data_IF_156428276480
#
_entry.id   IF_156428276480
#
_cell.length_a   1.000
_cell.length_b   1.000
_cell.length_c   1.000
_cell.angle_alpha   90.00
_cell.angle_beta   90.00
_cell.angle_gamma   90.00
#
_symmetry.space_group_name_H-M   'P 1'
#
loop_
_entity.id
_entity.type
_entity.pdbx_description
1 polymer ?
#
# COMPACT_ATOMS: atom_id res chain seq x y z
N UNK A 1 -36.99 -46.90 11.39
CA UNK A 1 -37.81 -48.74 11.65
C UNK A 1 -36.69 -49.29 11.95
N UNK A 2 -37.24 -49.91 13.63
CA UNK A 2 -36.27 -50.90 14.13
C UNK A 2 -35.93 -51.62 13.17
N UNK A 3 -34.25 -52.05 14.09
CA UNK A 3 -34.16 -53.83 14.72
C UNK A 3 -33.07 -53.71 15.68
N UNK A 4 -34.18 -53.86 16.86
CA UNK A 4 -33.28 -54.94 17.88
C UNK A 4 -32.96 -56.08 17.23
N UNK A 5 -31.98 -56.63 17.69
CA UNK A 5 -32.23 -58.43 18.15
C UNK A 5 -31.08 -58.69 18.65
N UNK A 6 -31.02 -59.26 20.08
CA UNK A 6 -29.95 -59.76 21.13
C UNK A 6 -29.54 -61.43 20.71
N UNK A 7 -28.27 -61.78 21.23
CA UNK A 7 -27.88 -62.75 21.32
C UNK A 7 -26.62 -63.21 21.77
N UNK A 8 -26.92 -63.94 23.30
CA UNK A 8 -26.81 -64.41 23.85
C UNK A 8 -26.21 -65.93 23.91
N UNK A 9 -24.71 -66.75 23.76
CA UNK A 9 -24.44 -67.60 24.09
C UNK A 9 -22.98 -68.06 24.23
N UNK A 10 -22.98 -68.33 25.95
CA UNK A 10 -21.73 -69.02 26.80
C UNK A 10 -21.79 -70.44 26.70
N UNK A 11 -20.72 -71.14 26.26
CA UNK A 11 -20.32 -72.31 27.03
C UNK A 11 -18.73 -72.54 26.92
N UNK A 12 -17.83 -72.98 27.99
CA UNK A 12 -17.00 -74.28 28.23
C UNK A 12 -16.24 -74.22 27.50
N UNK A 13 -15.07 -75.23 27.73
CA UNK A 13 -14.35 -75.20 29.32
C UNK A 13 -13.02 -75.69 29.21
N UNK A 14 -11.74 -75.69 30.15
CA UNK A 14 -10.82 -75.97 30.93
C UNK A 14 -9.72 -76.54 29.81
N UNK A 15 -8.30 -77.28 29.99
CA UNK A 15 -7.58 -77.01 31.00
C UNK A 15 -5.82 -76.95 30.55
N UNK A 16 -5.42 -75.90 30.92
CA UNK A 16 -4.09 -76.35 31.95
C UNK A 16 -3.61 -75.32 32.88
N UNK A 17 -3.07 -75.29 33.88
CA UNK A 17 -2.21 -74.24 34.58
C UNK A 17 -1.52 -75.51 35.34
N UNK A 18 0.42 -75.43 35.83
CA UNK A 18 0.34 -74.40 36.59
C UNK A 18 1.63 -73.60 36.85
N UNK A 19 1.44 -72.31 37.63
CA UNK A 19 2.11 -71.48 38.82
C UNK A 19 3.42 -71.79 38.45
N UNK A 20 4.05 -70.46 38.47
CA UNK A 20 5.08 -70.47 38.88
C UNK A 20 5.14 -68.51 39.66
N UNK A 21 4.96 -68.29 40.83
CA UNK A 21 5.78 -67.41 41.43
C UNK A 21 5.35 -65.61 41.74
N UNK A 22 5.12 -65.17 42.86
CA UNK A 22 4.46 -63.69 42.84
C UNK A 22 5.84 -62.51 42.74
N UNK A 23 5.31 -61.13 43.22
CA UNK A 23 6.30 -60.13 43.28
C UNK A 23 7.56 -59.65 42.49
N UNK A 24 6.58 -58.39 42.09
CA UNK A 24 6.97 -57.12 41.93
C UNK A 24 6.21 -56.30 41.40
N UNK A 25 5.65 -55.31 42.62
CA UNK A 25 5.86 -53.78 42.77
C UNK A 25 5.10 -53.43 41.46
N UNK A 26 4.51 -51.81 42.18
CA UNK A 26 3.87 -50.89 41.37
C UNK A 26 5.05 -50.17 40.67
N UNK A 27 5.06 -50.21 39.68
CA UNK A 27 5.88 -49.34 38.60
C UNK A 27 5.74 -48.05 37.98
N UNK A 28 4.96 -47.13 38.74
CA UNK A 28 4.91 -46.12 38.28
C UNK A 28 4.09 -45.61 36.95
N UNK A 29 2.91 -45.40 36.82
CA UNK A 29 2.44 -44.09 36.21
C UNK A 29 3.26 -42.99 36.42
N UNK A 30 3.83 -42.85 36.20
CA UNK A 30 4.72 -41.21 36.24
C UNK A 30 5.07 -41.12 34.15
N UNK A 31 3.81 -40.12 33.91
CA UNK A 31 3.66 -39.71 32.72
C UNK A 31 4.85 -37.99 33.42
N UNK A 32 5.81 -38.30 33.10
CA UNK A 32 6.91 -37.45 33.34
C UNK A 32 6.53 -35.90 32.53
N UNK A 33 5.18 -35.45 32.63
CA UNK A 33 4.99 -34.52 32.45
C UNK A 33 5.39 -33.70 33.42
N UNK A 34 7.23 -33.28 33.52
CA UNK A 34 7.36 -32.38 34.61
C UNK A 34 7.00 -31.12 34.60
N UNK A 35 5.36 -31.01 35.62
CA UNK A 35 4.88 -29.85 36.08
C UNK A 35 6.09 -28.75 36.94
N UNK A 36 5.55 -27.32 36.29
CA UNK A 36 6.43 -26.32 36.77
C UNK A 36 5.43 -26.47 38.31
N UNK A 37 6.72 -25.71 39.05
CA UNK A 37 6.18 -25.40 40.38
C UNK A 37 5.19 -24.24 40.21
N UNK A 38 4.42 -24.05 41.33
CA UNK A 38 2.98 -23.34 41.27
C UNK A 38 3.22 -21.94 41.26
N UNK A 39 4.27 -21.60 41.75
CA UNK A 39 4.68 -19.98 41.50
C UNK A 39 5.07 -19.69 40.25
N UNK A 40 5.84 -20.48 39.50
CA UNK A 40 7.01 -20.70 38.13
C UNK A 40 5.67 -20.42 37.11
N UNK A 41 4.23 -21.57 37.50
CA UNK A 41 3.41 -21.61 36.70
C UNK A 41 2.83 -20.18 36.57
N UNK A 42 2.64 -19.71 37.77
CA UNK A 42 1.43 -18.17 37.82
C UNK A 42 2.39 -17.06 36.83
N UNK A 43 3.77 -17.28 37.21
CA UNK A 43 4.38 -16.05 36.77
C UNK A 43 4.79 -16.15 35.57
N UNK A 44 4.90 -17.52 34.55
CA UNK A 44 3.83 -17.83 33.28
C UNK A 44 2.89 -17.15 32.88
N UNK A 45 2.30 -17.53 33.30
CA UNK A 45 0.78 -16.90 32.92
C UNK A 45 0.24 -15.42 32.78
N UNK A 46 1.33 -14.84 33.67
CA UNK A 46 1.27 -13.71 33.71
C UNK A 46 2.07 -12.83 32.67
N UNK A 47 2.83 -13.49 32.70
CA UNK A 47 3.91 -12.93 31.49
C UNK A 47 3.36 -12.87 29.93
N UNK A 48 2.70 -14.46 29.90
CA UNK A 48 2.36 -14.84 28.76
C UNK A 48 1.37 -14.39 28.18
N UNK A 49 0.01 -14.00 29.29
CA UNK A 49 -0.67 -12.67 29.10
C UNK A 49 -0.42 -11.36 28.70
N UNK A 50 0.79 -10.65 29.33
CA UNK A 50 1.30 -9.19 29.04
C UNK A 50 1.64 -9.70 27.24
N UNK A 51 2.83 -10.23 27.31
CA UNK A 51 2.89 -10.71 25.61
C UNK A 51 1.50 -10.88 24.85
N UNK A 52 0.76 -11.81 24.41
CA UNK A 52 -0.51 -11.66 24.19
C UNK A 52 -1.01 -10.58 24.24
N UNK A 53 -1.37 -9.99 24.60
CA UNK A 53 -2.06 -8.73 24.83
C UNK A 53 -1.68 -7.75 24.60
N UNK A 54 0.27 -7.56 23.99
CA UNK A 54 0.90 -6.72 23.69
C UNK A 54 0.63 -6.92 21.62
N UNK A 55 0.81 -8.57 20.99
CA UNK A 55 0.05 -8.89 20.05
C UNK A 55 -0.95 -8.44 19.79
N UNK A 56 -2.02 -8.75 20.68
CA UNK A 56 -3.32 -8.51 20.09
C UNK A 56 -3.53 -6.87 20.21
N UNK A 57 -2.93 -6.47 21.19
CA UNK A 57 -3.67 -4.47 20.69
C UNK A 57 -2.55 -3.80 19.95
N UNK A 58 -1.28 -3.81 20.36
CA UNK A 58 0.15 -2.69 19.88
C UNK A 58 0.53 -3.53 18.63
N UNK A 59 0.89 -4.94 18.62
CA UNK A 59 1.09 -5.22 17.17
C UNK A 59 0.10 -5.90 16.46
N UNK A 60 -0.66 -6.02 16.65
CA UNK A 60 -1.99 -6.76 16.13
C UNK A 60 -1.97 -7.06 14.72
N UNK A 61 -2.25 -7.92 14.28
CA UNK A 61 -2.15 -8.45 12.71
C UNK A 61 -3.34 -7.58 11.70
N UNK A 62 -4.14 -6.92 12.52
CA UNK A 62 -5.54 -6.28 11.11
C UNK A 62 -4.48 -4.80 11.68
N UNK A 63 -3.51 -3.97 12.51
CA UNK A 63 -2.81 -2.88 12.45
C UNK A 63 -1.58 -2.83 11.25
N UNK A 64 -0.87 -4.29 11.35
CA UNK A 64 0.19 -4.32 10.70
C UNK A 64 -0.25 -4.58 9.02
N UNK A 65 -1.52 -4.95 9.08
CA UNK A 65 -2.02 -5.15 7.68
C UNK A 65 -2.74 -3.25 7.04
N UNK A 66 -3.05 -2.92 8.17
CA UNK A 66 -3.10 -1.36 7.71
C UNK A 66 -2.30 -0.58 7.18
N UNK A 67 -1.42 -1.15 7.96
CA UNK A 67 0.21 0.10 7.95
C UNK A 67 0.91 -0.68 6.60
N UNK A 68 1.04 -1.98 6.19
CA UNK A 68 1.56 -2.59 4.53
C UNK A 68 0.27 -1.64 3.72
N UNK A 69 -0.85 -1.15 3.69
CA UNK A 69 -1.83 -0.83 2.81
C UNK A 69 -1.47 0.79 2.67
N UNK A 70 -1.24 1.77 3.85
CA UNK A 70 -1.08 2.23 4.06
C UNK A 70 0.37 2.74 3.29
N UNK A 71 1.47 1.87 3.58
CA UNK A 71 2.83 2.04 2.72
C UNK A 71 2.60 1.66 1.40
N UNK A 72 2.02 0.64 0.97
CA UNK A 72 1.49 0.89 -0.44
C UNK A 72 0.91 1.81 -1.30
N UNK A 73 0.03 2.62 -0.21
CA UNK A 73 -0.15 4.19 -0.99
C UNK A 73 0.87 5.18 -0.77
N UNK A 74 1.44 4.92 0.55
CA UNK A 74 3.05 6.57 0.00
C UNK A 74 3.60 6.13 -1.18
N UNK A 75 3.76 4.93 -1.14
CA UNK A 75 4.42 4.51 -2.61
C UNK A 75 3.96 4.90 -3.67
N UNK A 76 2.75 5.19 -4.10
CA UNK A 76 1.68 5.40 -5.18
C UNK A 76 1.93 6.82 -4.76
N UNK A 77 2.03 8.02 -3.89
CA UNK A 77 1.49 8.83 -4.30
C UNK A 77 2.50 10.16 -5.00
N UNK A 78 2.34 11.21 -4.89
CA UNK A 78 2.91 11.91 -5.59
C UNK A 78 3.68 13.28 -4.49
N UNK A 79 4.84 13.53 -4.54
CA UNK A 79 5.20 14.20 -3.44
C UNK A 79 5.79 15.87 -4.35
N UNK A 80 5.82 17.06 -3.58
CA UNK A 80 5.99 18.19 -3.65
C UNK A 80 6.31 19.10 -2.69
N UNK A 81 7.48 20.32 -3.27
CA UNK A 81 7.73 20.98 -2.29
C UNK A 81 6.72 22.02 -2.34
N UNK A 82 6.40 22.63 -0.91
CA UNK A 82 5.75 23.45 -0.75
C UNK A 82 7.01 24.52 -0.01
N UNK A 83 6.28 26.14 -0.18
CA UNK A 83 7.32 26.96 0.02
C UNK A 83 6.25 28.11 0.87
N UNK A 84 6.84 27.87 2.55
CA UNK A 84 6.49 28.89 3.21
C UNK A 84 6.92 29.69 3.76
N UNK A 85 6.66 30.85 4.07
CA UNK A 85 6.79 32.00 4.80
C UNK A 85 6.88 31.91 6.12
N UNK A 86 8.46 32.09 7.12
CA UNK A 86 8.77 31.68 8.15
C UNK A 86 8.16 32.47 9.48
N UNK A 87 6.82 33.51 9.10
CA UNK A 87 6.79 34.18 9.95
C UNK A 87 4.99 34.10 9.74
N UNK A 88 4.54 33.08 8.95
CA UNK A 88 2.53 32.81 9.13
C UNK A 88 2.88 31.56 10.76
N UNK A 89 2.62 32.15 12.02
CA UNK A 89 2.20 31.64 13.05
C UNK A 89 1.35 30.85 12.63
N UNK A 90 0.66 29.81 13.07
CA UNK A 90 -0.23 29.10 13.15
C UNK A 90 -1.88 29.74 13.23
N UNK A 91 -2.33 30.97 12.47
CA UNK A 91 -3.57 31.25 13.13
C UNK A 91 -3.70 33.20 11.98
N UNK A 92 -2.62 33.31 11.10
CA UNK A 92 -2.26 34.49 10.72
C UNK A 92 -2.98 34.56 9.42
N UNK A 93 -4.30 35.10 9.43
CA UNK A 93 -5.28 35.19 8.07
C UNK A 93 -4.93 36.32 6.84
N UNK A 94 -3.35 36.18 6.70
CA UNK A 94 -3.26 37.18 5.56
C UNK A 94 -3.09 36.97 4.02
N UNK A 95 -4.31 36.05 3.09
CA UNK A 95 -3.93 35.75 2.11
C UNK A 95 -2.59 36.09 1.28
N UNK A 96 -1.80 37.03 1.34
CA UNK A 96 -1.75 37.98 0.03
C UNK A 96 -1.12 38.25 -0.11
N UNK A 97 0.44 37.37 -0.14
CA UNK A 97 1.83 37.06 -0.85
C UNK A 97 1.60 36.12 -1.72
N UNK A 98 1.07 36.12 -2.76
CA UNK A 98 1.22 34.87 -3.83
C UNK A 98 2.26 33.79 -4.01
N UNK A 99 1.97 32.49 -3.63
CA UNK A 99 2.97 31.57 -3.77
C UNK A 99 3.63 31.93 -5.43
N UNK A 100 3.16 32.26 -6.35
CA UNK A 100 3.87 32.62 -7.23
C UNK A 100 5.07 33.90 -7.17
N UNK A 101 5.29 34.59 -6.35
CA UNK A 101 5.45 35.82 -6.32
C UNK A 101 6.87 35.69 -5.08
N UNK A 102 6.89 33.98 -4.50
CA UNK A 102 7.86 33.91 -3.95
C UNK A 102 9.00 33.19 -4.88
N UNK A 103 8.33 32.26 -5.60
CA UNK A 103 8.92 31.77 -6.61
C UNK A 103 9.66 32.53 -7.89
N UNK A 104 9.89 33.65 -7.47
CA UNK A 104 10.41 34.46 -8.68
C UNK A 104 11.94 35.09 -8.15
N UNK A 105 11.62 34.94 -6.64
CA UNK A 105 12.93 35.50 -5.56
C UNK A 105 13.72 34.16 -5.62
N UNK A 106 13.16 33.12 -5.85
CA UNK A 106 13.93 31.85 -5.60
C UNK A 106 14.93 31.70 -6.59
N UNK A 107 16.39 31.47 -6.66
CA UNK A 107 17.20 31.06 -8.00
C UNK A 107 16.67 29.80 -8.32
N UNK A 108 16.39 29.38 -9.48
CA UNK A 108 16.04 28.29 -10.42
C UNK A 108 16.95 27.24 -10.62
N UNK A 109 18.61 27.07 -10.58
CA UNK A 109 19.08 26.20 -9.71
C UNK A 109 19.32 25.78 -8.58
N UNK A 110 19.38 26.87 -7.42
CA UNK A 110 19.25 26.48 -6.58
C UNK A 110 17.76 25.43 -6.24
N UNK A 111 16.88 26.10 -6.89
CA UNK A 111 15.48 25.52 -6.85
C UNK A 111 15.56 24.34 -7.33
N UNK A 112 16.00 23.57 -8.38
CA UNK A 112 16.73 22.50 -9.00
C UNK A 112 17.32 22.00 -8.11
N UNK A 113 18.79 22.20 -7.45
CA UNK A 113 19.21 21.24 -6.45
C UNK A 113 18.24 20.87 -5.26
N UNK A 114 17.04 21.25 -4.89
CA UNK A 114 16.26 21.43 -3.70
C UNK A 114 15.72 20.33 -4.28
N UNK A 115 15.20 20.57 -5.55
CA UNK A 115 14.31 19.26 -6.03
C UNK A 115 15.21 17.39 -5.71
N UNK A 116 16.34 17.71 -6.20
CA UNK A 116 17.10 16.17 -6.37
C UNK A 116 17.25 16.01 -4.44
N UNK A 117 17.28 17.32 -3.63
CA UNK A 117 17.41 16.72 -2.40
C UNK A 117 15.61 16.31 -2.00
N UNK A 118 14.76 16.74 -1.97
CA UNK A 118 13.74 16.45 -1.82
C UNK A 118 13.56 15.04 -2.72
N UNK A 119 13.61 14.90 -4.12
CA UNK A 119 13.39 13.38 -4.14
C UNK A 119 14.16 12.43 -3.89
N UNK A 120 15.64 12.73 -3.24
CA UNK A 120 16.27 11.94 -2.59
C UNK A 120 15.85 11.51 -0.99
N UNK A 121 15.50 12.59 -0.63
CA UNK A 121 14.60 12.22 1.28
C UNK A 121 13.44 11.73 1.43
N UNK A 122 12.76 11.95 -0.19
CA UNK A 122 11.29 10.91 -0.19
C UNK A 122 11.53 9.41 -0.51
N UNK A 123 12.50 9.11 -1.51
CA UNK A 123 13.23 7.32 -1.53
C UNK A 123 13.74 7.29 -0.50
N UNK A 124 14.29 7.78 0.77
CA UNK A 124 15.03 7.55 1.83
C UNK A 124 13.94 6.65 2.61
N UNK A 125 13.40 8.05 2.84
CA UNK A 125 11.66 8.04 3.55
C UNK A 125 11.03 6.59 3.52
N UNK A 126 10.53 6.70 2.11
CA UNK A 126 9.93 5.31 1.77
C UNK A 126 10.83 4.27 2.09
N UNK A 127 11.72 3.98 1.65
CA UNK A 127 12.52 3.56 2.05
C UNK A 127 12.62 2.39 3.57
N UNK A 128 13.39 3.37 4.64
CA UNK A 128 13.17 3.25 6.10
C UNK A 128 12.06 2.94 6.64
N UNK A 129 10.53 3.17 6.08
CA UNK A 129 9.61 2.95 6.53
C UNK A 129 8.95 1.24 6.10
N UNK A 130 9.80 1.01 4.71
CA UNK A 130 9.28 -0.40 4.44
C UNK A 130 10.39 -1.39 5.60
N UNK A 131 11.14 -1.19 5.63
CA UNK A 131 12.78 -1.68 6.32
C UNK A 131 11.92 -1.79 7.86
N UNK A 132 11.51 -0.67 8.30
CA UNK A 132 10.88 -0.60 9.77
C UNK A 132 9.26 -1.41 9.75
N UNK A 133 8.92 -1.73 9.02
CA UNK A 133 7.12 -2.37 9.07
C UNK A 133 7.79 -3.91 8.54
N UNK A 134 8.92 -3.81 8.27
CA UNK A 134 9.15 -5.41 7.78
C UNK A 134 10.14 -5.57 9.47
N UNK A 135 10.63 -5.14 9.81
CA UNK A 135 11.13 -5.26 11.55
C UNK A 135 9.92 -5.56 12.50
N UNK A 136 8.61 -4.95 12.02
CA UNK A 136 8.02 -5.44 12.77
C UNK A 136 6.80 -6.49 12.11
N UNK A 137 6.89 -7.13 11.29
CA UNK A 137 6.59 -8.22 10.76
C UNK A 137 7.26 -9.67 11.59
N UNK A 138 8.52 -9.54 11.50
CA UNK A 138 9.43 -10.40 11.77
C UNK A 138 9.42 -10.25 13.26
N UNK A 139 9.75 -9.05 14.10
CA UNK A 139 9.44 -9.09 15.27
C UNK A 139 7.97 -9.72 16.14
N UNK A 140 7.32 -9.55 15.31
CA UNK A 140 5.75 -10.08 15.45
C UNK A 140 5.92 -11.48 15.35
N UNK A 141 6.62 -12.26 13.95
CA UNK A 141 6.54 -13.31 13.46
C UNK A 141 7.39 -14.40 15.10
N UNK A 142 8.48 -13.89 15.67
CA UNK A 142 9.37 -14.47 16.44
C UNK A 142 8.65 -14.35 17.93
N UNK A 143 7.46 -12.96 18.58
CA UNK A 143 6.64 -13.37 19.37
C UNK A 143 5.65 -14.13 19.48
N UNK A 144 5.36 -14.45 18.65
CA UNK A 144 4.06 -15.46 18.17
C UNK A 144 4.71 -16.79 18.12
N UNK A 145 5.61 -17.17 17.86
CA UNK A 145 6.61 -18.15 17.87
C UNK A 145 6.92 -18.59 19.61
N UNK A 146 7.10 -17.67 20.05
CA UNK A 146 7.27 -17.86 21.53
C UNK A 146 5.68 -18.47 22.41
N UNK A 147 4.99 -18.08 21.87
CA UNK A 147 3.40 -18.41 22.63
C UNK A 147 2.97 -19.79 22.01
N UNK A 148 3.83 -20.41 20.84
CA UNK A 148 3.33 -21.67 20.46
C UNK A 148 4.27 -22.86 20.60
N UNK A 149 5.40 -21.88 21.49
CA UNK A 149 5.95 -22.83 22.53
C UNK A 149 5.65 -24.38 23.18
N UNK A 150 5.77 -24.99 23.52
CA UNK A 150 5.30 -26.41 24.05
C UNK A 150 6.19 -26.01 25.70
N UNK A 151 7.20 -26.30 25.85
CA UNK A 151 8.01 -25.70 27.33
C UNK A 151 7.79 -24.66 27.35
N UNK A 152 7.56 -24.36 29.25
CA UNK A 152 7.71 -22.89 29.45
C UNK A 152 8.69 -22.31 29.72
N UNK A 153 9.76 -23.63 30.31
CA UNK A 153 11.26 -23.02 31.08
C UNK A 153 11.59 -22.08 30.05
N UNK A 154 12.34 -22.46 28.75
CA UNK A 154 13.16 -21.20 28.16
C UNK A 154 12.41 -19.99 27.95
N UNK A 155 11.20 -19.93 28.08
CA UNK A 155 10.90 -18.37 27.52
C UNK A 155 10.54 -17.37 29.13
N UNK A 156 10.11 -18.13 30.64
CA UNK A 156 10.71 -17.91 32.01
C UNK A 156 11.98 -17.78 31.77
N UNK A 157 13.07 -18.41 31.87
CA UNK A 157 14.21 -18.32 31.65
C UNK A 157 15.12 -17.08 30.99
N UNK A 158 14.48 -16.93 29.77
CA UNK A 158 14.88 -15.69 28.70
C UNK A 158 13.70 -14.32 28.61
N UNK A 159 12.93 -14.35 30.23
CA UNK A 159 11.65 -13.36 29.84
C UNK A 159 12.21 -11.86 29.17
N UNK A 160 13.64 -11.72 30.53
CA UNK A 160 14.09 -9.90 29.93
C UNK A 160 14.68 -9.56 28.65
N UNK A 161 15.07 -10.68 27.75
CA UNK A 161 15.14 -10.44 26.14
C UNK A 161 14.19 -10.30 25.57
N UNK A 162 12.66 -11.32 26.08
CA UNK A 162 11.43 -10.33 25.60
C UNK A 162 10.87 -8.80 25.99
N UNK A 163 11.07 -9.25 27.12
CA UNK A 163 10.79 -7.70 27.60
C UNK A 163 11.25 -6.41 26.71
N UNK A 164 13.00 -6.84 26.62
CA UNK A 164 13.78 -5.84 25.59
C UNK A 164 12.66 -5.73 24.12
N UNK A 165 12.61 -6.88 23.41
CA UNK A 165 12.04 -6.84 22.12
C UNK A 165 10.81 -6.03 22.26
N UNK A 166 10.12 -5.77 23.58
CA UNK A 166 8.43 -5.21 23.40
C UNK A 166 8.94 -4.53 23.04
N UNK A 167 10.27 -3.34 24.28
CA UNK A 167 10.33 -2.08 24.22
C UNK A 167 11.10 -1.94 22.93
N UNK A 168 11.45 -2.09 22.19
CA UNK A 168 12.50 -2.10 21.15
C UNK A 168 11.65 -1.86 19.96
N UNK A 169 10.25 -3.11 19.67
CA UNK A 169 9.28 -3.08 18.88
C UNK A 169 8.85 -1.86 18.98
N UNK A 170 8.04 -1.46 20.03
CA UNK A 170 7.31 -0.17 20.42
C UNK A 170 8.16 1.36 19.97
N UNK A 171 9.47 1.03 20.21
CA UNK A 171 10.36 2.06 19.42
C UNK A 171 10.22 2.33 17.87
N UNK A 172 10.25 0.91 17.16
CA UNK A 172 10.31 0.81 16.08
C UNK A 172 9.05 1.40 15.73
N UNK A 173 7.60 1.05 16.00
CA UNK A 173 6.38 1.44 15.75
C UNK A 173 6.68 2.58 15.88
N UNK A 174 6.97 3.82 17.06
CA UNK A 174 7.01 5.17 17.17
C UNK A 174 7.81 5.65 15.88
N UNK A 175 9.12 5.26 15.44
CA UNK A 175 9.83 5.90 14.49
C UNK A 175 8.93 5.20 12.80
N UNK A 176 8.18 4.43 13.19
CA UNK A 176 7.01 4.55 11.89
C UNK A 176 6.38 5.03 11.92
N UNK A 177 5.89 5.89 12.82
CA UNK A 177 4.28 6.47 12.77
C UNK A 177 5.04 8.15 12.73
N UNK A 178 6.36 7.98 13.26
CA UNK A 178 6.50 9.51 13.32
C UNK A 178 7.01 9.76 11.66
N UNK A 179 7.46 9.25 10.93
CA UNK A 179 8.06 8.86 9.50
C UNK A 179 6.49 8.60 8.51
N UNK A 180 5.94 8.39 8.78
CA UNK A 180 4.73 8.54 8.13
C UNK A 180 4.01 9.95 7.16
N UNK A 181 4.46 10.66 8.07
CA UNK A 181 3.90 12.04 7.25
C UNK A 181 5.31 13.00 6.68
N UNK A 182 5.92 13.27 4.70
CA UNK A 182 6.85 13.84 5.13
C UNK A 182 7.33 15.01 5.91
N UNK A 183 8.68 15.06 6.55
CA UNK A 183 9.00 16.08 7.22
C UNK A 183 9.23 17.18 6.75
N UNK A 184 10.39 17.95 7.12
CA UNK A 184 10.90 19.37 6.27
C UNK A 184 11.95 19.13 5.26
N UNK A 185 12.34 20.14 4.53
CA UNK A 185 13.09 19.66 3.72
C UNK A 185 14.44 20.60 4.41
N UNK A 186 16.05 19.63 4.67
CA UNK A 186 16.80 20.45 5.13
C UNK A 186 17.23 21.61 4.12
N UNK A 187 17.52 23.02 4.43
CA UNK A 187 18.15 23.99 3.46
C UNK A 187 19.45 24.38 3.80
N UNK A 188 20.04 23.84 3.26
CA UNK A 188 21.58 24.43 3.82
C UNK A 188 22.56 25.61 2.97
N UNK A 189 21.32 26.27 2.04
CA UNK A 189 22.22 27.60 1.78
C UNK A 189 20.56 28.25 1.48
N UNK A 190 20.87 29.89 1.43
CA UNK A 190 20.04 30.79 0.85
C UNK A 190 19.14 30.40 -0.61
N UNK A 191 18.07 29.73 -0.62
CA UNK A 191 16.96 29.59 -2.27
C UNK A 191 17.21 31.20 -2.33
N UNK A 192 17.15 31.96 -2.09
CA UNK A 192 16.62 33.77 -2.39
C UNK A 192 18.17 34.32 -2.57
N UNK A 193 18.05 34.70 -4.00
CA UNK A 193 19.40 35.83 -4.95
C UNK A 193 19.34 36.73 -3.89
N UNK A 194 20.51 36.97 -3.37
CA UNK A 194 20.67 38.55 -3.12
C UNK A 194 20.60 40.07 -3.79
N UNK A 195 19.28 39.76 -4.00
CA UNK A 195 18.65 41.11 -4.78
C UNK A 195 18.77 42.18 -3.56
N UNK A 196 19.49 43.59 -4.36
CA UNK A 196 20.17 44.26 -2.83
C UNK A 196 18.74 44.98 -1.87
N UNK A 197 19.48 45.73 -0.72
CA UNK A 197 18.42 46.52 -0.04
C UNK A 197 17.10 45.93 0.32
N UNK A 198 16.64 45.05 0.15
CA UNK A 198 15.24 44.25 0.36
C UNK A 198 15.14 43.57 1.47
N UNK A 199 14.26 43.42 2.87
CA UNK A 199 14.33 42.66 3.48
C UNK A 199 14.47 40.72 3.21
N UNK A 200 15.01 40.21 2.60
CA UNK A 200 14.27 38.67 2.09
C UNK A 200 13.43 37.83 3.03
N UNK A 201 13.00 37.68 2.06
CA UNK A 201 11.68 36.85 3.26
C UNK A 201 12.42 35.56 3.91
N UNK A 202 12.41 35.06 5.05
CA UNK A 202 12.69 33.86 5.52
C UNK A 202 11.55 33.12 5.11
N UNK A 203 12.05 31.85 4.35
CA UNK A 203 11.17 30.85 3.96
C UNK A 203 11.61 29.56 4.39
N UNK A 204 10.53 28.37 4.44
CA UNK A 204 11.01 27.34 4.70
C UNK A 204 10.02 26.44 3.63
N UNK A 205 10.81 25.29 3.74
CA UNK A 205 10.72 24.33 2.31
C UNK A 205 9.95 23.00 3.03
N UNK A 206 8.94 22.89 3.20
CA UNK A 206 8.55 21.23 3.14
C UNK A 206 8.10 20.51 1.95
N UNK A 207 8.35 19.08 2.19
CA UNK A 207 8.03 18.07 1.26
C UNK A 207 6.00 17.71 1.79
N UNK A 208 5.01 18.04 0.82
CA UNK A 208 3.69 17.82 0.96
C UNK A 208 3.15 16.42 0.12
N UNK A 209 3.10 15.58 0.61
CA UNK A 209 2.05 14.60 -0.16
C UNK A 209 0.59 14.61 -1.22
N UNK A 210 0.93 14.39 -2.16
CA UNK A 210 -0.58 14.14 -3.00
C UNK A 210 -1.27 12.56 -3.30
N UNK A 211 -2.40 12.12 -2.39
CA UNK A 211 -3.28 11.10 -3.31
C UNK A 211 -2.85 10.46 -4.10
N UNK A 212 -2.68 9.56 -4.71
CA UNK A 212 -2.71 9.07 -6.13
C UNK A 212 -3.78 9.10 -6.87
N UNK A 213 -3.24 9.32 -8.30
CA UNK A 213 -4.83 9.57 -9.14
C UNK A 213 -5.30 7.84 -9.44
N UNK A 214 -6.27 7.63 -9.82
CA UNK A 214 -6.69 6.34 -10.33
C UNK A 214 -7.80 6.57 -11.29
N UNK A 215 -7.67 5.77 -12.13
CA UNK A 215 -9.38 5.32 -12.77
C UNK A 215 -10.07 4.99 -11.95
N UNK A 216 -11.06 5.35 -12.17
CA UNK A 216 -12.45 4.63 -11.96
C UNK A 216 -12.94 3.64 -13.14
N UNK A 217 -12.12 2.30 -12.60
CA UNK A 217 -12.33 1.16 -13.43
C UNK A 217 -14.06 0.92 -13.78
N UNK A 218 -15.39 1.43 -12.80
CA UNK A 218 -16.63 0.64 -13.26
C UNK A 218 -17.06 1.86 -14.13
N UNK A 219 -16.58 3.18 -14.08
CA UNK A 219 -17.18 4.33 -14.31
C UNK A 219 -16.45 4.65 -16.09
N UNK A 220 -15.15 3.75 -16.16
CA UNK A 220 -14.36 4.16 -17.40
C UNK A 220 -15.14 3.00 -18.25
N UNK A 221 -15.86 3.35 -19.48
CA UNK A 221 -16.52 2.26 -20.34
C UNK A 221 -15.81 2.99 -21.49
N UNK A 222 -15.59 1.63 -22.85
CA UNK A 222 -15.73 1.88 -24.03
C UNK A 222 -16.47 1.11 -24.70
N UNK A 223 -16.95 2.27 -25.78
CA UNK A 223 -17.85 2.16 -26.82
C UNK A 223 -17.06 1.90 -27.91
N UNK A 224 -17.86 2.04 -29.27
CA UNK A 224 -17.20 1.36 -30.62
C UNK A 224 -15.79 2.05 -31.27
N UNK A 225 -16.03 3.39 -30.99
CA UNK A 225 -14.88 4.15 -31.69
C UNK A 225 -14.24 5.23 -30.68
N UNK A 226 -14.45 4.90 -29.20
CA UNK A 226 -14.09 5.75 -28.43
C UNK A 226 -14.50 5.78 -26.94
N UNK A 227 -14.02 5.83 -26.17
CA UNK A 227 -13.98 5.84 -24.36
C UNK A 227 -14.12 6.57 -23.46
N UNK A 228 -15.14 6.93 -22.64
CA UNK A 228 -15.44 7.49 -21.31
C UNK A 228 -14.44 7.04 -20.46
N UNK A 229 -13.40 8.10 -19.92
CA UNK A 229 -12.56 7.85 -18.85
C UNK A 229 -13.06 8.70 -17.66
N UNK A 230 -12.99 8.03 -16.82
CA UNK A 230 -13.30 8.46 -15.07
C UNK A 230 -12.19 8.49 -14.32
N UNK A 231 -11.54 9.32 -13.73
CA UNK A 231 -10.46 9.20 -12.57
C UNK A 231 -10.89 9.88 -11.27
N UNK A 232 -10.23 9.14 -10.47
CA UNK A 232 -10.21 10.16 -9.02
C UNK A 232 -9.15 10.38 -8.23
N UNK A 233 -9.20 11.47 -7.11
CA UNK A 233 -7.92 10.96 -5.94
C UNK A 233 -8.81 11.05 -4.75
N UNK A 234 -7.95 10.19 -3.81
CA UNK A 234 -8.80 9.60 -2.85
C UNK A 234 -9.62 10.92 -1.62
N UNK A 235 -9.07 11.77 -1.77
CA UNK A 235 -8.92 13.17 -1.04
C UNK A 235 -9.16 14.33 -2.14
N UNK A 236 -10.40 15.10 -1.96
CA UNK A 236 -10.32 16.24 -3.02
C UNK A 236 -9.63 16.90 -2.72
N UNK A 237 -8.73 17.30 -3.97
CA UNK A 237 -7.74 18.88 -3.83
C UNK A 237 -8.30 20.16 -3.68
N UNK A 238 -7.46 20.74 -2.94
CA UNK A 238 -8.39 21.48 -2.24
C UNK A 238 -8.43 22.72 -3.32
N UNK A 239 -6.92 22.45 -4.29
CA UNK A 239 -7.09 23.55 -5.37
C UNK A 239 -7.26 22.51 -7.09
N UNK A 240 -7.55 23.13 -8.06
CA UNK A 240 -7.60 22.78 -9.65
C UNK A 240 -6.21 21.82 -10.18
N UNK A 241 -6.32 20.77 -9.97
CA UNK A 241 -4.99 20.08 -11.24
C UNK A 241 -5.14 19.23 -12.27
N UNK A 242 -4.09 19.45 -12.86
CA UNK A 242 -3.68 19.43 -14.06
C UNK A 242 -3.26 17.79 -14.58
N UNK A 243 -3.94 16.55 -15.26
CA UNK A 243 -2.61 15.74 -14.90
C UNK A 243 -2.50 15.50 -17.03
N UNK A 244 -2.20 14.37 -17.16
CA UNK A 244 -1.58 13.84 -18.10
C UNK A 244 -2.05 12.72 -18.83
N UNK A 245 -3.12 12.88 -19.50
CA UNK A 245 -3.75 11.29 -19.72
C UNK A 245 -2.84 11.09 -21.01
N UNK A 246 -2.35 9.55 -21.31
CA UNK A 246 -1.81 8.74 -22.40
C UNK A 246 -2.50 8.00 -22.94
N UNK A 247 -2.58 7.37 -23.84
CA UNK A 247 -3.33 6.30 -24.57
C UNK A 247 -2.26 5.99 -25.38
N UNK A 248 -2.45 4.32 -25.94
CA UNK A 248 -2.04 3.89 -27.42
C UNK A 248 -2.55 2.53 -27.38
N UNK A 249 -2.46 2.26 -28.70
CA UNK A 249 -2.87 0.63 -29.18
C UNK A 249 -1.73 -0.29 -28.68
N UNK A 250 -2.64 -1.55 -28.43
CA UNK A 250 -1.89 -2.72 -27.72
C UNK A 250 -0.78 -3.43 -28.78
N UNK A 251 -2.13 -3.56 -29.80
CA UNK A 251 -1.62 -4.64 -30.98
C UNK A 251 -1.95 -4.02 -32.09
N UNK A 252 -1.13 -2.98 -32.84
CA UNK A 252 -1.11 -2.64 -33.55
C UNK A 252 -0.98 -3.49 -35.05
N UNK A 253 -1.82 -4.13 -36.25
CA UNK A 253 -1.70 -4.43 -37.49
C UNK A 253 -1.16 -3.46 -38.64
N UNK A 254 -1.50 -2.63 -38.31
CA UNK A 254 -0.88 -1.94 -40.22
C UNK A 254 -0.18 -0.86 -39.17
N UNK A 255 0.83 -0.19 -40.17
CA UNK A 255 1.44 0.92 -39.80
C UNK A 255 0.83 2.44 -39.95
N UNK A 256 -0.91 2.42 -40.07
CA UNK A 256 -1.31 3.12 -40.12
C UNK A 256 -1.92 3.43 -38.50
N UNK A 257 -2.17 1.81 -38.20
CA UNK A 257 -2.29 1.66 -36.60
C UNK A 257 -1.43 2.17 -35.31
N UNK A 258 0.17 2.00 -35.81
CA UNK A 258 0.90 2.76 -35.05
C UNK A 258 1.22 4.23 -34.68
N UNK A 259 0.14 5.04 -35.25
CA UNK A 259 -0.02 6.11 -35.18
C UNK A 259 -1.44 6.27 -33.87
N UNK A 260 -2.02 5.33 -33.90
CA UNK A 260 -3.27 5.23 -32.68
C UNK A 260 -2.38 5.33 -31.44
N UNK A 261 -1.96 6.95 -31.31
CA UNK A 261 -1.49 6.65 -29.71
C UNK A 261 -1.55 8.49 -29.18
N UNK A 262 -1.82 8.76 -28.26
CA UNK A 262 -1.64 10.66 -27.77
C UNK A 262 -1.28 10.96 -26.30
N UNK A 263 -1.42 11.95 -26.27
CA UNK A 263 -0.87 12.59 -25.02
C UNK A 263 -1.81 13.57 -24.99
N UNK A 264 -2.58 14.18 -23.87
CA UNK A 264 -3.65 15.07 -23.53
C UNK A 264 -3.15 15.35 -22.19
N UNK A 265 -3.05 17.07 -22.06
CA UNK A 265 -3.26 17.78 -20.82
C UNK A 265 -4.94 17.68 -20.26
N UNK A 266 -5.38 17.44 -19.27
CA UNK A 266 -6.34 17.04 -18.65
C UNK A 266 -6.38 18.10 -17.27
N UNK A 267 -7.25 18.80 -16.93
CA UNK A 267 -8.16 19.45 -16.15
C UNK A 267 -9.27 19.22 -15.16
N UNK A 268 -9.51 18.02 -15.85
CA UNK A 268 -10.92 17.51 -15.02
C UNK A 268 -10.80 16.34 -14.73
N UNK A 269 -11.38 15.65 -14.32
CA UNK A 269 -11.70 14.12 -13.85
C UNK A 269 -12.36 13.01 -14.50
N UNK A 270 -12.80 13.81 -15.59
CA UNK A 270 -13.51 13.17 -16.61
C UNK A 270 -12.49 13.07 -18.25
N UNK A 271 -12.93 12.64 -18.71
CA UNK A 271 -12.45 12.80 -20.36
C UNK A 271 -13.16 11.73 -21.41
N UNK A 272 -13.59 12.04 -22.52
CA UNK A 272 -13.58 11.40 -23.50
C UNK A 272 -12.46 11.15 -24.83
N UNK A 273 -12.42 9.99 -25.29
CA UNK A 273 -11.27 10.15 -26.30
C UNK A 273 -12.28 9.55 -27.57
N UNK A 274 -11.73 10.12 -28.81
CA UNK A 274 -12.75 9.47 -29.68
C UNK A 274 -11.94 9.33 -30.94
N UNK A 275 -12.22 8.67 -32.13
CA UNK A 275 -11.70 8.46 -33.02
C UNK A 275 -10.64 7.34 -32.96
N UNK A 276 -10.91 6.19 -32.36
CA UNK A 276 -10.41 5.35 -32.01
C UNK A 276 -11.00 4.49 -32.60
N UNK A 277 -9.98 2.35 -33.41
CA UNK A 277 -10.50 2.00 -33.98
C UNK A 277 -11.60 1.04 -33.42
N UNK A 278 -12.24 0.46 -33.77
CA UNK A 278 -13.14 -0.38 -33.27
C UNK A 278 -12.74 -1.81 -33.03
N UNK A 279 -13.43 -2.54 -32.05
CA UNK A 279 -12.88 -3.79 -32.37
C UNK A 279 -11.43 -3.86 -31.42
N UNK A 280 -10.79 -2.91 -31.06
CA UNK A 280 -9.28 -3.04 -30.89
C UNK A 280 -8.79 -2.61 -29.17
N UNK A 281 -7.70 -2.93 -28.77
CA UNK A 281 -7.43 -3.16 -27.39
C UNK A 281 -6.29 -1.75 -27.21
N UNK A 282 -6.68 -0.59 -26.04
CA UNK A 282 -5.89 0.61 -25.94
C UNK A 282 -5.70 1.01 -24.20
N UNK A 283 -4.21 0.58 -24.18
CA UNK A 283 -3.84 0.88 -22.91
C UNK A 283 -3.87 2.43 -22.77
N UNK A 284 -4.75 3.32 -21.79
CA UNK A 284 -5.01 4.66 -21.05
C UNK A 284 -3.65 4.38 -19.97
N UNK A 285 -3.33 5.50 -19.43
CA UNK A 285 -2.64 5.43 -18.46
C UNK A 285 -2.72 6.91 -17.86
N UNK A 286 -2.66 7.33 -16.87
CA UNK A 286 -3.03 8.68 -16.06
C UNK A 286 -2.10 8.87 -15.39
N UNK A 287 -1.47 9.87 -14.59
CA UNK A 287 -0.79 10.78 -13.66
C UNK A 287 -0.88 12.18 -13.44
N UNK A 288 -0.63 13.09 -13.11
CA UNK A 288 -0.40 14.54 -12.74
C UNK A 288 0.42 15.14 -13.35
N UNK A 289 0.08 16.02 -14.15
CA UNK A 289 0.93 16.90 -15.45
C UNK A 289 2.18 17.10 -14.37
N UNK A 290 3.46 17.27 -14.92
CA UNK A 290 4.57 17.35 -14.28
C UNK A 290 4.86 19.26 -13.77
N UNK A 291 5.02 19.36 -12.83
CA UNK A 291 4.64 21.12 -11.99
C UNK A 291 6.18 21.06 -11.41
N UNK A 292 6.44 22.84 -11.44
CA UNK A 292 7.93 23.40 -11.04
C UNK A 292 7.93 22.88 -9.89
N UNK A 293 7.12 22.12 -8.62
CA UNK A 293 7.15 22.08 -7.60
C UNK A 293 7.26 20.51 -7.34
N UNK A 294 7.23 19.34 -8.35
CA UNK A 294 7.12 18.00 -8.57
C UNK A 294 8.28 17.72 -8.27
N UNK A 295 8.38 16.52 -7.26
CA UNK A 295 9.90 16.34 -7.34
C UNK A 295 9.81 14.51 -6.90
N UNK A 296 8.93 14.04 -6.67
CA UNK A 296 8.53 12.85 -6.77
C UNK A 296 7.22 11.92 -7.06
N UNK A 297 7.08 11.12 -8.51
CA UNK A 297 6.28 10.98 -8.81
C UNK A 297 6.37 9.28 -9.82
N UNK A 298 6.89 8.32 -9.20
CA UNK A 298 6.65 7.13 -9.32
C UNK A 298 4.70 6.50 -10.01
N UNK A 299 4.40 6.88 -9.73
CA UNK A 299 3.13 6.39 -9.93
C UNK A 299 2.45 6.84 -11.25
N UNK A 300 1.57 5.97 -11.70
CA UNK A 300 0.45 6.07 -13.10
C UNK A 300 -0.09 4.47 -13.55
N UNK A 301 -1.37 4.97 -12.87
CA UNK A 301 -2.54 4.19 -13.42
C UNK A 301 -2.73 3.83 -14.38
N UNK A 302 -2.77 2.79 -14.88
CA UNK A 302 -3.17 2.18 -16.35
C UNK A 302 -4.50 1.13 -16.38
N UNK A 303 -4.89 1.72 -17.23
CA UNK A 303 -6.41 1.00 -17.73
C UNK A 303 -6.55 0.48 -18.85
N UNK A 304 -6.92 -0.58 -19.09
CA UNK A 304 -6.86 -1.76 -20.54
C UNK A 304 -8.75 -1.60 -20.83
N UNK A 305 -8.96 -1.38 -21.75
CA UNK A 305 -9.79 -1.16 -22.73
C UNK A 305 -10.37 -1.51 -24.36
N UNK A 306 -11.13 -2.13 -24.80
CA UNK A 306 -11.47 -2.51 -25.74
C UNK A 306 -12.74 -2.23 -26.57
N UNK A 307 -12.14 -1.68 -27.47
CA UNK A 307 -13.48 -1.23 -27.75
C UNK A 307 -14.31 -2.09 -28.83
N UNK A 308 -16.04 -1.65 -28.89
CA UNK A 308 -16.97 -2.56 -29.31
C UNK A 308 -16.33 -2.81 -31.17
N UNK A 309 -17.21 -3.98 -31.41
CA UNK A 309 -16.98 -4.03 -32.92
C UNK A 309 -17.84 -3.33 -33.63
N UNK A 310 -17.69 -2.57 -34.53
CA UNK A 310 -17.97 -1.78 -35.53
C UNK A 310 -19.61 -2.35 -35.76
N UNK A 311 -20.09 -2.13 -36.65
CA UNK A 311 -21.72 -2.60 -37.34
C UNK A 311 -21.34 -3.15 -38.23
N UNK A 312 -21.84 -4.82 -38.56
CA UNK A 312 -21.37 -5.34 -39.76
C UNK A 312 -21.32 -4.76 -40.73
N UNK A 313 -20.28 -4.46 -41.49
CA UNK A 313 -20.13 -4.00 -43.20
C UNK A 313 -21.48 -4.89 -44.41
N UNK A 314 -22.94 -4.09 -43.99
CA UNK A 314 -23.60 -4.98 -45.04
C UNK A 314 -23.09 -5.23 -46.23
N UNK A 315 -23.75 -5.93 -46.91
CA UNK A 315 -22.99 -6.50 -48.20
C UNK A 315 -23.12 -5.46 -49.45
N UNK A 316 -21.87 -5.12 -49.98
CA UNK A 316 -21.83 -4.34 -50.65
C UNK A 316 -22.86 -4.28 -51.54
N UNK A 317 -23.39 -3.37 -52.21
CA UNK A 317 -24.78 -2.73 -52.87
C UNK A 317 -23.96 -3.40 -54.09
N UNK A 318 -24.85 -4.50 -54.70
CA UNK A 318 -23.91 -5.26 -56.31
C UNK A 318 -24.38 -4.06 -57.34
N UNK A 319 -23.76 -3.26 -57.95
CA UNK A 319 -23.44 -2.79 -58.87
C UNK A 319 -23.27 -3.56 -59.83
N UNK A 320 -25.00 -3.19 -60.05
CA UNK A 320 -25.55 -3.78 -61.36
C UNK A 320 -27.00 -4.57 -61.72
N UNK A 321 -27.92 -3.89 -62.03
CA UNK A 321 -29.10 -4.31 -62.35
C UNK A 321 -29.56 -2.82 -63.10
N UNK A 322 -29.30 -2.72 -64.97
CA UNK A 322 -30.02 -1.81 -65.90
C UNK A 322 -31.32 -1.67 -65.46
N UNK A 323 -32.10 -0.67 -65.99
CA UNK A 323 -33.32 -0.18 -65.81
C UNK A 323 -33.94 -0.94 -66.98
N UNK A 324 -34.52 -1.90 -66.78
CA UNK A 324 -35.54 -2.45 -67.89
C UNK A 324 -36.91 -1.39 -67.51
N UNK A 325 -36.85 -0.74 -69.00
CA UNK A 325 -37.69 0.38 -69.67
C UNK A 325 -38.82 -0.48 -70.80
N UNK A 326 -40.08 -1.00 -70.35
CA UNK A 326 -41.25 -0.23 -71.08
C UNK A 326 -41.98 -1.45 -70.54
#
# INVERSE_FOLDING_TARGET
>A
MNFQVTGLALDKMKLDSPHSFLDSEEVEEAEDQQLLEPEAWRTYMERRNVLREFLTTDLSPQLLKRHHARMQLLKKCSYYIEILPKHLALGDQNPLVLPNTMFQLIDPWKFQRMKKVGTAQTKIQLLLLGDLLEQLDHGRAALDALLEAPDPRPFLAGWGLVEQQLADLSVVMDNFLAMMVPGHLHVKHRLVSDIGATKIPHIRLMLSTKMPVMFDRKESVAHQDWVSLRWFVTIQPAAPEQYELRFKLLEPRTQQECTQCGIVPVAACTFDVHNLLPNRTYKFTIKRAESYTLVYEPWRDSLTLQTTPGPPEGPAPRLGEPPAGL
#
